data_IF_049659531587
#
_entry.id   IF_049659531587
#
_cell.length_a   1.000
_cell.length_b   1.000
_cell.length_c   1.000
_cell.angle_alpha   90.00
_cell.angle_beta   90.00
_cell.angle_gamma   90.00
#
_symmetry.space_group_name_H-M   'P 1'
#
loop_
_entity.id
_entity.type
_entity.pdbx_description
1 polymer ?
#
# COMPACT_ATOMS: atom_id res chain seq x y z
N UNK A 1 11.43 -15.27 23.32
CA UNK A 1 11.52 -14.13 21.80
C UNK A 1 10.71 -15.13 21.04
N UNK A 2 9.63 -14.62 20.14
CA UNK A 2 8.81 -15.38 19.19
C UNK A 2 9.50 -14.28 18.43
N UNK A 3 10.34 -14.78 17.08
CA UNK A 3 10.32 -14.04 15.68
C UNK A 3 9.02 -14.51 14.51
N UNK A 4 8.46 -13.67 14.35
CA UNK A 4 7.39 -13.66 13.00
C UNK A 4 7.70 -13.67 12.14
N UNK A 5 8.01 -14.60 11.10
CA UNK A 5 8.63 -14.40 9.82
C UNK A 5 7.26 -13.79 8.84
N UNK A 6 7.20 -13.03 8.68
CA UNK A 6 6.43 -12.61 7.20
C UNK A 6 6.69 -13.04 5.83
N UNK A 7 5.74 -14.36 5.27
CA UNK A 7 6.21 -14.97 4.16
C UNK A 7 5.70 -13.49 3.04
N UNK A 8 6.07 -13.20 1.66
CA UNK A 8 5.58 -12.81 0.90
C UNK A 8 4.11 -13.75 -0.21
N UNK A 9 3.39 -13.15 0.19
CA UNK A 9 2.05 -13.67 -0.79
C UNK A 9 2.32 -13.15 -2.39
N UNK A 10 2.90 -14.23 -3.15
CA UNK A 10 3.15 -14.26 -4.54
C UNK A 10 2.41 -15.20 -4.96
N UNK A 11 1.41 -14.61 -5.69
CA UNK A 11 0.29 -15.01 -6.16
C UNK A 11 -0.21 -13.73 -7.62
N UNK A 12 0.79 -13.87 -8.72
CA UNK A 12 -0.04 -13.55 -10.16
C UNK A 12 0.58 -14.49 -11.08
N UNK A 13 -1.11 -15.32 -10.93
CA UNK A 13 -1.41 -16.35 -12.37
C UNK A 13 -1.22 -15.76 -13.55
N UNK A 14 -0.21 -15.85 -14.66
CA UNK A 14 -0.74 -15.47 -15.55
C UNK A 14 -1.20 -16.30 -16.80
N UNK A 15 -2.44 -16.75 -17.24
CA UNK A 15 -3.25 -17.25 -18.02
C UNK A 15 -2.72 -17.09 -19.35
N UNK A 16 -1.67 -18.61 -19.74
CA UNK A 16 -1.31 -18.33 -21.43
C UNK A 16 -2.43 -19.18 -21.65
N UNK A 17 -3.28 -18.34 -22.92
CA UNK A 17 -4.35 -19.14 -23.90
C UNK A 17 -3.18 -19.78 -24.65
N UNK A 18 -2.75 -21.04 -24.28
CA UNK A 18 -2.50 -22.06 -25.36
C UNK A 18 -3.83 -22.15 -26.38
N UNK A 19 -4.13 -21.60 -27.83
CA UNK A 19 -4.59 -22.23 -28.64
C UNK A 19 -4.29 -23.44 -29.70
N UNK A 20 -4.78 -24.78 -29.21
CA UNK A 20 -4.30 -25.62 -29.56
C UNK A 20 -5.36 -25.33 -31.03
N UNK A 21 -3.98 -25.55 -32.04
CA UNK A 21 -5.41 -24.76 -33.49
C UNK A 21 -4.66 -26.47 -34.40
N UNK A 22 -5.61 -27.60 -34.51
CA UNK A 22 -5.03 -28.59 -35.18
C UNK A 22 -4.29 -29.09 -36.55
N UNK A 23 -3.19 -29.39 -36.67
CA UNK A 23 -2.27 -29.66 -37.77
C UNK A 23 -3.37 -30.44 -39.03
N UNK A 24 -3.85 -29.51 -39.77
CA UNK A 24 -4.24 -30.28 -41.05
C UNK A 24 -3.41 -29.32 -42.03
N UNK A 25 -2.31 -30.78 -42.73
CA UNK A 25 -1.48 -30.48 -44.00
C UNK A 25 -2.56 -29.94 -45.39
N UNK A 26 -1.69 -29.46 -45.66
CA UNK A 26 -1.45 -29.01 -47.16
C UNK A 26 -1.24 -27.63 -48.16
N UNK A 27 0.25 -27.57 -47.98
CA UNK A 27 0.60 -27.32 -49.77
C UNK A 27 0.77 -25.93 -49.51
N UNK A 28 2.27 -25.70 -50.62
CA UNK A 28 2.70 -24.43 -51.30
C UNK A 28 3.58 -23.40 -50.98
N UNK A 29 4.47 -23.60 -51.11
CA UNK A 29 5.97 -22.36 -50.79
C UNK A 29 5.47 -21.04 -51.28
N UNK A 30 5.30 -19.69 -50.68
CA UNK A 30 5.53 -18.60 -51.51
C UNK A 30 6.21 -17.54 -50.08
N UNK A 31 7.27 -17.74 -50.12
CA UNK A 31 7.85 -16.53 -49.75
C UNK A 31 7.11 -15.10 -49.91
N UNK A 32 6.08 -14.92 -48.97
CA UNK A 32 5.75 -13.28 -49.04
C UNK A 32 6.55 -12.42 -47.83
N UNK A 33 6.94 -12.09 -47.78
CA UNK A 33 7.62 -10.96 -46.88
C UNK A 33 6.51 -10.03 -46.05
N UNK A 34 5.75 -10.79 -45.32
CA UNK A 34 4.55 -9.40 -45.15
C UNK A 34 4.94 -8.68 -43.71
N UNK A 35 5.51 -7.48 -43.92
CA UNK A 35 5.43 -6.58 -42.98
C UNK A 35 4.32 -6.12 -42.30
N UNK A 36 4.28 -6.80 -40.96
CA UNK A 36 3.19 -6.41 -40.22
C UNK A 36 3.15 -4.91 -39.83
N UNK A 37 2.63 -4.06 -40.15
CA UNK A 37 2.72 -2.71 -39.56
C UNK A 37 1.72 -2.62 -37.82
N UNK A 38 2.42 -2.65 -36.64
CA UNK A 38 1.90 -2.55 -35.80
C UNK A 38 1.43 -1.37 -35.39
N UNK A 39 -0.12 -0.71 -35.98
CA UNK A 39 -0.19 0.15 -35.19
C UNK A 39 -0.92 0.52 -34.00
N UNK A 40 -0.17 0.97 -32.95
CA UNK A 40 -0.15 1.30 -31.77
C UNK A 40 -1.44 2.14 -31.42
N UNK A 41 -2.57 1.81 -31.36
CA UNK A 41 -3.76 2.84 -31.02
C UNK A 41 -3.40 3.30 -29.74
N UNK A 42 -2.98 4.31 -29.81
CA UNK A 42 -3.14 5.73 -28.69
C UNK A 42 -4.88 5.82 -28.59
N UNK A 43 -5.13 4.91 -28.13
CA UNK A 43 -6.76 5.31 -27.84
C UNK A 43 -7.35 5.99 -27.08
N UNK A 44 -7.69 7.17 -26.60
CA UNK A 44 -8.26 8.19 -26.11
C UNK A 44 -8.57 7.49 -24.64
N UNK A 45 -9.12 6.01 -24.47
CA UNK A 45 -9.14 5.23 -23.23
C UNK A 45 -7.95 4.87 -22.76
N UNK A 46 -6.86 4.24 -23.07
CA UNK A 46 -5.54 4.39 -22.68
C UNK A 46 -5.03 5.56 -22.39
N UNK A 47 -5.00 6.75 -22.76
CA UNK A 47 -4.57 7.55 -22.01
C UNK A 47 -5.60 8.23 -20.83
N UNK A 48 -7.15 8.13 -20.93
CA UNK A 48 -7.78 8.35 -19.56
C UNK A 48 -7.07 7.70 -18.13
N UNK A 49 -6.86 6.34 -18.12
CA UNK A 49 -6.55 5.08 -17.76
C UNK A 49 -5.23 5.44 -16.95
N UNK A 50 -4.36 5.71 -17.81
CA UNK A 50 -3.01 6.41 -17.36
C UNK A 50 -2.71 7.16 -16.28
N UNK A 51 -3.52 8.45 -17.09
CA UNK A 51 -4.06 9.74 -15.88
C UNK A 51 -4.20 9.32 -14.81
N UNK A 52 -5.30 7.89 -14.95
CA UNK A 52 -6.23 8.18 -13.72
C UNK A 52 -5.03 7.18 -12.94
N UNK A 53 -4.68 6.04 -13.14
CA UNK A 53 -3.57 5.32 -12.38
C UNK A 53 -2.66 6.34 -11.90
N UNK A 54 -1.87 7.17 -12.50
CA UNK A 54 -0.85 7.98 -11.78
C UNK A 54 -1.60 9.38 -10.82
N UNK A 55 -2.89 9.60 -11.22
CA UNK A 55 -3.82 10.21 -9.86
C UNK A 55 -3.77 9.61 -8.62
N UNK A 56 -4.29 7.89 -8.89
CA UNK A 56 -4.29 7.54 -8.02
C UNK A 56 -3.25 6.60 -7.28
N UNK A 57 -2.03 6.28 -7.80
CA UNK A 57 -0.74 6.72 -7.02
C UNK A 57 -0.43 7.87 -6.77
N UNK A 58 -0.62 8.97 -6.78
CA UNK A 58 -0.70 10.36 -6.13
C UNK A 58 -1.39 9.87 -4.85
N UNK A 59 -2.65 9.27 -5.33
CA UNK A 59 -3.09 9.93 -3.59
C UNK A 59 -2.42 8.48 -2.78
N UNK A 60 -2.22 7.37 -3.44
CA UNK A 60 -1.87 6.35 -2.22
C UNK A 60 -0.67 6.94 -1.69
N UNK A 61 0.33 7.29 -2.58
CA UNK A 61 1.33 8.13 -1.97
C UNK A 61 1.22 9.25 -1.04
N UNK A 62 0.30 10.12 -0.88
CA UNK A 62 -0.33 10.94 -0.15
C UNK A 62 -0.71 10.35 1.43
N UNK A 63 -1.44 9.27 1.19
CA UNK A 63 -2.09 8.34 2.48
C UNK A 63 -1.24 7.57 3.13
N UNK A 64 -0.12 7.46 2.48
CA UNK A 64 0.72 6.50 3.19
C UNK A 64 1.55 7.81 4.06
N UNK A 65 1.89 8.65 3.70
CA UNK A 65 2.63 9.81 4.00
C UNK A 65 2.00 10.28 5.20
N UNK A 66 0.85 10.19 5.49
CA UNK A 66 -0.59 10.95 6.35
C UNK A 66 -0.31 9.99 7.36
N UNK A 67 -0.53 8.53 6.86
CA UNK A 67 -0.53 7.86 8.00
C UNK A 67 0.80 7.81 8.54
N UNK A 68 1.98 7.88 7.96
CA UNK A 68 3.62 7.85 8.87
C UNK A 68 3.42 9.07 9.59
N UNK A 69 2.98 10.19 9.25
CA UNK A 69 2.79 11.56 10.02
C UNK A 69 1.99 11.04 11.63
N UNK A 70 0.78 10.34 11.41
CA UNK A 70 -0.31 10.06 12.36
C UNK A 70 0.54 9.32 12.95
N UNK A 71 0.95 8.16 13.10
CA UNK A 71 1.63 7.03 13.59
C UNK A 71 3.02 7.91 14.38
N UNK A 72 3.21 8.39 13.77
CA UNK A 72 4.66 9.61 14.73
C UNK A 72 4.01 9.91 16.20
N UNK A 73 2.88 10.87 15.36
CA UNK A 73 1.99 11.78 16.55
C UNK A 73 1.60 11.09 17.65
N UNK A 74 0.85 9.75 16.97
CA UNK A 74 0.20 8.85 18.22
C UNK A 74 1.19 8.12 18.74
N UNK A 75 2.45 8.04 18.43
CA UNK A 75 3.57 7.26 19.34
C UNK A 75 4.12 8.25 20.60
N UNK A 76 4.19 9.64 20.09
CA UNK A 76 4.43 10.63 20.48
C UNK A 76 3.41 10.92 22.04
N UNK A 77 2.09 10.93 21.74
CA UNK A 77 1.37 11.10 22.59
C UNK A 77 1.30 10.19 23.70
N UNK A 78 1.17 8.89 23.36
CA UNK A 78 1.11 7.89 24.35
C UNK A 78 1.89 7.66 25.02
N UNK A 79 3.59 8.22 24.51
CA UNK A 79 4.37 7.48 25.18
C UNK A 79 5.12 9.24 25.88
N UNK A 80 4.03 10.29 25.58
CA UNK A 80 4.14 11.52 26.57
C UNK A 80 4.01 11.19 27.62
N UNK A 81 4.74 11.79 28.55
CA UNK A 81 4.46 11.61 30.40
C UNK A 81 3.58 12.80 30.91
N UNK A 82 3.55 14.07 29.96
CA UNK A 82 2.93 14.91 29.99
C UNK A 82 1.25 14.76 30.08
N UNK A 83 0.67 13.66 28.90
CA UNK A 83 -0.25 13.07 28.34
C UNK A 83 -0.77 12.23 29.55
N UNK A 84 0.20 11.78 29.81
CA UNK A 84 -0.24 10.77 31.48
C UNK A 84 -0.74 11.57 32.21
N UNK A 85 -0.04 12.34 32.84
CA UNK A 85 -0.52 13.61 34.19
C UNK A 85 -1.93 14.11 33.84
N UNK A 86 -1.90 15.02 32.08
CA UNK A 86 -3.37 15.51 32.39
C UNK A 86 -4.21 13.89 32.00
N UNK A 87 -4.11 13.11 31.49
CA UNK A 87 -5.06 11.83 31.79
C UNK A 87 -5.51 11.71 33.11
N UNK A 88 -4.48 11.37 34.21
CA UNK A 88 -4.94 11.26 35.45
C UNK A 88 -5.46 12.60 36.31
N UNK A 89 -4.90 13.66 35.76
CA UNK A 89 -5.67 14.91 36.30
C UNK A 89 -7.35 14.74 35.72
N UNK A 90 -7.40 14.77 34.77
CA UNK A 90 -8.98 14.36 34.18
C UNK A 90 -10.08 13.41 34.98
N UNK A 91 -8.81 12.27 35.26
CA UNK A 91 -9.76 10.88 35.23
C UNK A 91 -9.87 10.25 36.66
N UNK A 92 -9.05 10.70 37.52
CA UNK A 92 -8.97 10.33 39.24
C UNK A 92 -9.14 11.54 39.94
N UNK A 93 -10.04 11.23 41.14
CA UNK A 93 -10.44 12.22 42.30
C UNK A 93 -9.17 13.11 41.98
N UNK A 94 -9.49 14.20 43.04
CA UNK A 94 -7.82 15.32 42.95
C UNK A 94 -6.71 14.62 43.89
N UNK A 95 -7.23 13.84 45.05
CA UNK A 95 -6.47 13.18 46.02
C UNK A 95 -5.52 12.19 45.33
N UNK A 96 -6.14 11.30 44.65
CA UNK A 96 -5.23 10.44 43.81
C UNK A 96 -4.35 11.21 42.74
N UNK A 97 -4.81 11.89 42.01
CA UNK A 97 -3.74 12.22 41.01
C UNK A 97 -2.68 13.69 41.74
N UNK A 98 -2.97 14.04 43.07
CA UNK A 98 -1.95 14.68 43.41
C UNK A 98 -0.85 13.42 43.82
N UNK A 99 -1.12 12.02 44.49
CA UNK A 99 -0.34 11.13 44.94
C UNK A 99 0.41 10.58 43.91
N UNK A 100 -0.24 10.28 42.64
CA UNK A 100 0.68 9.97 41.54
C UNK A 100 1.59 10.96 40.81
N UNK A 101 1.13 12.38 41.35
CA UNK A 101 2.27 13.46 40.32
C UNK A 101 3.18 13.57 41.91
N UNK A 102 2.87 13.33 42.83
CA UNK A 102 3.95 13.49 43.62
C UNK A 102 4.63 11.76 44.08
N UNK A 103 4.43 10.94 43.63
CA UNK A 103 5.19 9.39 43.72
C UNK A 103 6.19 9.47 42.40
N UNK A 104 5.57 9.92 41.28
CA UNK A 104 6.58 9.44 39.94
C UNK A 104 7.17 10.87 39.46
N UNK A 105 7.25 11.77 40.14
CA UNK A 105 7.78 13.14 39.78
C UNK A 105 9.35 13.30 40.74
N UNK A 106 8.91 12.90 41.54
CA UNK A 106 10.48 12.43 42.74
C UNK A 106 11.06 11.45 42.46
N UNK A 107 10.93 11.02 41.84
CA UNK A 107 11.97 9.60 40.96
C UNK A 107 12.55 10.10 39.83
#
# INVERSE_FOLDING_TARGET
MYTIKIQPVSYIKYYQHTSSTSELSMVSSSTSTQTTQVLSVNTPQKHSLKVKNSELEKKCNQLEEKFKTQSIQLRETVTSVDHFYEFCDVHLPPNLSMIVNNYVRMS
#
